data_IF_642693680858
#
_entry.id   IF_642693680858
#
_cell.length_a   1.000
_cell.length_b   1.000
_cell.length_c   1.000
_cell.angle_alpha   90.00
_cell.angle_beta   90.00
_cell.angle_gamma   90.00
#
_symmetry.space_group_name_H-M   'P 1'
#
loop_
_entity.id
_entity.type
_entity.pdbx_description
1 polymer ?
#
# COMPACT_ATOMS: atom_id res chain seq x y z
N UNK A 1 -10.26 -2.48 -16.19
CA UNK A 1 -10.37 -3.82 -16.31
C UNK A 1 -11.58 -3.71 -16.06
N UNK A 2 -13.13 -4.62 -16.83
CA UNK A 2 -14.42 -4.28 -16.05
C UNK A 2 -13.61 -5.46 -15.21
N UNK A 3 -14.30 -5.44 -14.17
CA UNK A 3 -14.81 -5.61 -12.87
C UNK A 3 -15.50 -7.23 -12.56
N UNK A 4 -15.19 -8.50 -13.37
CA UNK A 4 -14.98 -9.76 -13.07
C UNK A 4 -14.23 -10.07 -12.95
N UNK A 5 -13.50 -9.96 -11.81
CA UNK A 5 -12.79 -10.72 -10.58
C UNK A 5 -13.81 -12.28 -10.50
N UNK A 6 -13.17 -13.43 -10.07
CA UNK A 6 -13.69 -14.49 -9.63
C UNK A 6 -13.89 -14.42 -8.26
N UNK A 7 -14.45 -14.69 -7.27
CA UNK A 7 -14.64 -14.47 -6.16
C UNK A 7 -13.24 -14.56 -5.24
N UNK A 8 -12.77 -15.60 -5.45
CA UNK A 8 -11.06 -15.98 -5.21
C UNK A 8 -10.30 -14.79 -5.37
N UNK A 9 -10.25 -14.11 -6.56
CA UNK A 9 -9.50 -13.34 -6.82
C UNK A 9 -9.96 -11.73 -5.77
N UNK A 10 -11.12 -11.71 -6.14
CA UNK A 10 -11.55 -10.38 -5.33
C UNK A 10 -10.97 -10.48 -3.68
N UNK A 11 -11.10 -11.56 -2.97
CA UNK A 11 -10.50 -11.80 -1.83
C UNK A 11 -8.80 -11.50 -1.94
N UNK A 12 -8.43 -11.95 -2.62
CA UNK A 12 -6.99 -11.87 -2.85
C UNK A 12 -7.07 -10.06 -2.83
N UNK A 13 -7.63 -9.64 -3.87
CA UNK A 13 -6.86 -8.20 -4.28
C UNK A 13 -7.71 -6.89 -3.11
N UNK A 14 -8.68 -7.85 -1.89
CA UNK A 14 -9.02 -7.26 -0.91
C UNK A 14 -7.73 -7.35 0.27
N UNK A 15 -7.13 -8.79 0.23
CA UNK A 15 -6.66 -9.27 1.36
C UNK A 15 -4.81 -8.74 1.02
N UNK A 16 -4.52 -7.91 -0.27
CA UNK A 16 -3.16 -7.26 -0.76
C UNK A 16 -3.91 -5.71 -0.35
N UNK A 17 -4.97 -5.23 -0.79
CA UNK A 17 -5.06 -3.54 -0.30
C UNK A 17 -4.90 -3.89 1.52
N UNK A 18 -5.55 -4.57 1.88
CA UNK A 18 -5.54 -4.52 3.05
C UNK A 18 -4.22 -4.74 4.35
N UNK A 19 -3.38 -5.29 3.82
CA UNK A 19 -1.68 -5.54 3.85
C UNK A 19 -1.00 -4.05 3.67
N UNK A 20 -1.59 -4.28 2.00
CA UNK A 20 -0.72 -2.64 2.01
C UNK A 20 -1.18 -1.07 2.88
N UNK A 21 -2.58 -1.19 2.99
CA UNK A 21 -2.53 -0.33 4.26
C UNK A 21 -2.14 -0.39 5.64
N UNK A 22 -2.14 -1.43 6.01
CA UNK A 22 -1.57 -1.95 7.48
C UNK A 22 0.06 -1.23 7.28
N UNK A 23 0.51 -1.82 6.55
CA UNK A 23 2.17 -1.55 6.17
C UNK A 23 2.30 0.31 6.24
N UNK A 24 1.39 1.16 5.20
CA UNK A 24 1.61 2.29 5.21
C UNK A 24 1.19 3.06 6.73
N UNK A 25 0.34 2.06 7.63
CA UNK A 25 0.27 2.97 8.83
C UNK A 25 1.11 2.64 9.61
N UNK A 26 1.92 0.86 10.00
CA UNK A 26 3.04 0.64 10.72
C UNK A 26 4.25 1.53 10.03
N UNK A 27 4.60 2.02 9.05
CA UNK A 27 5.34 3.22 8.57
C UNK A 27 5.62 4.31 9.16
N UNK A 28 4.36 5.31 8.96
CA UNK A 28 3.53 6.50 9.27
C UNK A 28 3.85 6.50 10.88
N UNK A 29 3.81 5.63 11.78
CA UNK A 29 3.39 5.46 12.89
C UNK A 29 4.99 5.68 13.56
N UNK A 30 6.13 4.88 12.69
CA UNK A 30 7.29 4.73 13.44
C UNK A 30 8.14 5.67 12.81
N UNK A 31 7.98 6.31 12.02
CA UNK A 31 9.23 7.58 11.05
C UNK A 31 9.19 8.42 11.58
N UNK A 32 8.42 9.12 13.03
CA UNK A 32 8.76 10.04 13.80
C UNK A 32 10.06 9.61 14.20
N UNK A 33 10.22 8.53 14.65
CA UNK A 33 10.93 7.65 16.10
C UNK A 33 12.22 7.46 14.99
N UNK A 34 12.53 7.79 13.82
CA UNK A 34 13.59 7.34 12.85
C UNK A 34 14.38 8.70 13.03
N UNK A 35 15.92 8.79 13.47
CA UNK A 35 17.03 9.70 13.23
C UNK A 35 17.29 9.61 11.97
N UNK A 36 17.84 8.78 11.90
CA UNK A 36 19.00 8.56 10.60
C UNK A 36 17.71 9.03 9.39
N UNK A 37 18.25 10.01 8.87
CA UNK A 37 17.69 10.65 7.56
C UNK A 37 17.64 10.21 6.21
N UNK A 38 18.68 9.24 5.88
CA UNK A 38 18.69 7.87 4.93
C UNK A 38 17.51 7.05 5.11
N UNK A 39 17.17 6.42 6.23
CA UNK A 39 15.95 5.59 6.43
C UNK A 39 14.73 5.97 6.15
N UNK A 40 14.87 7.77 6.96
CA UNK A 40 13.79 8.07 7.04
C UNK A 40 12.79 8.92 5.52
N UNK A 41 14.09 8.67 4.48
CA UNK A 41 13.67 9.09 3.21
C UNK A 41 13.40 7.77 2.46
N UNK A 42 14.12 6.93 2.68
CA UNK A 42 13.45 5.55 2.47
C UNK A 42 12.27 4.82 3.15
N UNK A 43 11.78 5.25 4.33
CA UNK A 43 10.49 4.95 4.65
C UNK A 43 9.28 5.63 3.80
N UNK A 44 9.42 6.90 3.73
CA UNK A 44 8.60 7.95 2.73
C UNK A 44 8.86 7.79 1.21
N UNK A 45 9.64 7.00 0.92
CA UNK A 45 9.67 6.34 -0.54
C UNK A 45 8.75 4.96 -0.64
N UNK A 46 8.88 4.45 0.60
CA UNK A 46 8.18 2.82 0.74
C UNK A 46 6.95 3.46 0.83
N UNK A 47 6.70 4.22 1.50
CA UNK A 47 4.68 4.55 1.50
C UNK A 47 4.20 5.43 0.33
N UNK A 48 4.94 6.61 -0.66
CA UNK A 48 4.53 6.32 -1.27
C UNK A 48 4.40 5.28 -2.53
N UNK A 49 5.36 4.58 -2.53
CA UNK A 49 5.40 3.39 -3.61
C UNK A 49 3.69 2.87 -3.42
N UNK A 50 3.69 2.44 -2.13
CA UNK A 50 2.66 1.43 -1.48
C UNK A 50 1.41 1.93 -1.57
N UNK A 51 0.93 3.63 -1.68
CA UNK A 51 0.20 5.24 -2.25
C UNK A 51 -0.20 4.59 -3.88
N UNK A 52 0.90 4.71 -4.66
CA UNK A 52 1.17 4.40 -5.68
C UNK A 52 0.25 2.91 -6.40
N UNK A 53 0.84 1.63 -5.39
CA UNK A 53 -0.04 0.33 -6.15
C UNK A 53 -1.53 0.52 -5.66
N UNK A 54 -1.85 1.45 -4.77
CA UNK A 54 -3.20 0.77 -4.29
C UNK A 54 -4.21 1.98 -4.90
N UNK A 55 -3.27 2.95 -5.65
CA UNK A 55 -4.57 3.75 -6.44
C UNK A 55 -4.53 3.03 -8.27
N UNK A 56 -2.65 2.17 -8.59
CA UNK A 56 -3.45 1.36 -9.39
C UNK A 56 -4.16 0.25 -9.31
N UNK A 57 -4.50 -0.27 -8.34
CA UNK A 57 -5.59 -1.29 -7.86
C UNK A 57 -6.96 -0.40 -8.06
N UNK A 58 -7.38 0.60 -7.63
CA UNK A 58 -8.43 1.33 -7.47
C UNK A 58 -8.82 1.31 -9.59
N UNK A 59 -7.93 2.00 -9.68
CA UNK A 59 -7.78 2.60 -11.39
C UNK A 59 -8.31 1.25 -12.50
N UNK A 60 -7.51 0.16 -11.75
CA UNK A 60 -7.09 -1.42 -12.51
C UNK A 60 -8.80 -1.87 -12.05
N UNK A 61 -9.52 -1.86 -10.97
CA UNK A 61 -10.68 -2.31 -10.78
C UNK A 61 -12.07 -1.08 -10.91
N UNK A 62 -11.90 0.35 -11.45
CA UNK A 62 -12.81 1.24 -11.84
C UNK A 62 -13.34 1.21 -13.26
#
# INVERSE_FOLDING_TARGET
>A
MNGNLAPHEAIEVREYISQEMLDIKKISASINMVNDAELKNYMQDSIASKKTALQNIQSSLS
#
